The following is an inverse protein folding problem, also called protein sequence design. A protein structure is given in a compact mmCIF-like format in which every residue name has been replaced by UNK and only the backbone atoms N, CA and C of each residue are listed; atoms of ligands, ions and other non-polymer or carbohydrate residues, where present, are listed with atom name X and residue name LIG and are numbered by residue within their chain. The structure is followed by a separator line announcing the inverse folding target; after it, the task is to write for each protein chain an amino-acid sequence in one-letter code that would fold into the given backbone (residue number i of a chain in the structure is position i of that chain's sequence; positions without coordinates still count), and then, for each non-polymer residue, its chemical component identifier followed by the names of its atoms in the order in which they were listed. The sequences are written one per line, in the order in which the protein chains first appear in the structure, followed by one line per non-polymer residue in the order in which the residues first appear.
data_IF_738514417719
#
_entry.id   IF_738514417719
#
_cell.length_a   1.000
_cell.length_b   1.000
_cell.length_c   1.000
_cell.angle_alpha   90.00
_cell.angle_beta   90.00
_cell.angle_gamma   90.00
#
_symmetry.space_group_name_H-M   'P 1'
#
loop_
_entity.id
_entity.type
_entity.pdbx_description
1 polymer ?
2 non-polymer ?
3 water ?
#
# COMPACT_ATOMS: atom_id res chain seq x y z
N UNK A 2 -32.25 -2.61 2.28
CA UNK A 2 -32.23 -2.31 0.84
C UNK A 2 -31.00 -1.50 0.41
N UNK A 3 -30.56 -1.67 -0.86
CA UNK A 3 -29.45 -0.92 -1.43
C UNK A 3 -30.00 0.41 -1.98
N UNK A 4 -29.79 1.51 -1.25
CA UNK A 4 -30.31 2.83 -1.60
C UNK A 4 -29.25 3.79 -2.16
N UNK A 5 -29.67 4.63 -3.11
CA UNK A 5 -28.84 5.66 -3.70
C UNK A 5 -29.11 6.98 -3.01
N UNK A 6 -28.06 7.74 -2.65
CA UNK A 6 -28.21 9.02 -1.97
C UNK A 6 -28.56 10.16 -2.95
N UNK A 7 -27.79 10.30 -4.05
CA UNK A 7 -28.04 11.34 -5.06
C UNK A 7 -27.98 10.76 -6.49
N UNK A 8 -28.77 9.70 -6.72
CA UNK A 8 -28.89 9.01 -8.00
C UNK A 8 -30.01 9.64 -8.85
N UNK A 15 -27.76 14.37 -12.89
CA UNK A 15 -27.31 13.37 -11.91
C UNK A 15 -25.83 12.99 -12.07
N UNK A 16 -25.38 12.77 -13.32
CA UNK A 16 -23.99 12.45 -13.66
C UNK A 16 -23.06 13.66 -13.45
N UNK A 17 -23.60 14.89 -13.60
CA UNK A 17 -22.87 16.14 -13.40
C UNK A 17 -22.53 16.36 -11.92
N UNK A 18 -23.49 16.09 -11.02
CA UNK A 18 -23.31 16.21 -9.56
C UNK A 18 -22.37 15.11 -9.05
N UNK A 19 -22.39 13.93 -9.70
CA UNK A 19 -21.52 12.78 -9.40
C UNK A 19 -20.08 13.13 -9.72
N UNK A 20 -19.86 13.79 -10.87
CA UNK A 20 -18.55 14.24 -11.34
C UNK A 20 -17.95 15.26 -10.34
N UNK A 21 -18.81 16.13 -9.76
CA UNK A 21 -18.41 17.15 -8.78
C UNK A 21 -18.03 16.52 -7.44
N UNK A 22 -18.85 15.55 -6.95
CA UNK A 22 -18.57 14.86 -5.69
C UNK A 22 -17.30 13.98 -5.82
N UNK A 23 -17.07 13.38 -7.01
CA UNK A 23 -15.90 12.53 -7.27
C UNK A 23 -14.63 13.37 -7.18
N UNK A 24 -14.64 14.59 -7.79
CA UNK A 24 -13.54 15.54 -7.70
C UNK A 24 -13.32 16.01 -6.23
N UNK A 25 -14.41 16.17 -5.45
CA UNK A 25 -14.33 16.56 -4.03
C UNK A 25 -13.74 15.43 -3.16
N UNK A 26 -13.91 14.15 -3.58
CA UNK A 26 -13.37 12.95 -2.90
C UNK A 26 -11.92 12.68 -3.36
N UNK A 27 -11.33 13.60 -4.14
CA UNK A 27 -9.99 13.50 -4.74
C UNK A 27 -9.96 12.28 -5.68
N UNK A 28 -11.09 12.01 -6.38
CA UNK A 28 -11.26 10.88 -7.31
C UNK A 28 -11.05 9.50 -6.68
N UNK A 29 -11.22 9.41 -5.37
CA UNK A 29 -11.14 8.15 -4.67
C UNK A 29 -12.57 7.69 -4.44
N UNK A 30 -12.81 6.38 -4.58
CA UNK A 30 -14.07 5.72 -4.29
C UNK A 30 -13.81 4.78 -3.11
N UNK A 31 -14.86 4.45 -2.38
CA UNK A 31 -14.70 3.51 -1.28
C UNK A 31 -15.80 3.54 -0.25
N UNK A 32 -15.73 2.60 0.71
CA UNK A 32 -16.70 2.52 1.80
C UNK A 32 -16.33 3.55 2.86
N UNK A 33 -17.28 4.44 3.21
CA UNK A 33 -17.09 5.49 4.21
C UNK A 33 -17.39 5.00 5.63
N UNK A 34 -18.31 4.04 5.76
CA UNK A 34 -18.75 3.47 7.04
C UNK A 34 -19.40 2.10 6.84
N UNK A 35 -19.22 1.20 7.80
CA UNK A 35 -19.81 -0.13 7.84
C UNK A 35 -19.53 -0.99 6.64
N UNK A 36 -20.58 -1.62 6.07
CA UNK A 36 -20.51 -2.51 4.89
C UNK A 36 -19.52 -3.65 5.06
N UNK A 37 -19.38 -4.11 6.31
CA UNK A 37 -18.54 -5.25 6.63
C UNK A 37 -19.40 -6.51 6.67
N UNK A 38 -18.75 -7.67 6.63
CA UNK A 38 -19.40 -8.97 6.62
C UNK A 38 -20.10 -9.28 7.96
N UNK A 39 -21.33 -9.81 7.88
CA UNK A 39 -22.14 -10.19 9.04
C UNK A 39 -22.23 -11.72 9.05
N UNK A 40 -21.28 -12.35 9.77
CA UNK A 40 -21.14 -13.81 9.87
C UNK A 40 -22.31 -14.47 10.62
N UNK A 41 -22.92 -13.75 11.59
CA UNK A 41 -24.06 -14.25 12.38
C UNK A 41 -25.32 -14.45 11.54
N UNK A 42 -25.47 -13.68 10.45
CA UNK A 42 -26.62 -13.78 9.54
C UNK A 42 -26.28 -14.45 8.21
N UNK A 43 -25.02 -14.92 8.04
CA UNK A 43 -24.52 -15.60 6.85
C UNK A 43 -24.78 -17.11 6.96
N UNK A 44 -25.42 -17.69 5.92
CA UNK A 44 -25.72 -19.12 5.84
C UNK A 44 -25.07 -19.71 4.56
N UNK A 45 -25.39 -20.97 4.23
CA UNK A 45 -24.87 -21.68 3.06
C UNK A 45 -25.48 -21.20 1.73
N UNK A 46 -26.56 -20.39 1.81
CA UNK A 46 -27.27 -19.87 0.64
C UNK A 46 -27.36 -18.35 0.60
N UNK A 47 -26.87 -17.67 1.66
CA UNK A 47 -26.89 -16.22 1.74
C UNK A 47 -25.64 -15.63 2.40
N UNK A 48 -25.24 -14.44 1.96
CA UNK A 48 -24.13 -13.73 2.60
C UNK A 48 -24.68 -12.42 3.11
N UNK A 49 -24.53 -12.18 4.41
CA UNK A 49 -25.04 -10.95 5.01
C UNK A 49 -23.96 -9.90 5.13
N UNK A 50 -24.33 -8.65 4.87
CA UNK A 50 -23.46 -7.49 5.01
C UNK A 50 -24.15 -6.48 5.93
N UNK A 51 -23.37 -5.82 6.80
CA UNK A 51 -23.89 -4.82 7.72
C UNK A 51 -24.16 -3.51 7.00
N UNK A 52 -25.01 -2.65 7.61
CA UNK A 52 -25.38 -1.33 7.08
C UNK A 52 -24.14 -0.44 6.91
N UNK A 53 -24.22 0.48 5.97
CA UNK A 53 -23.13 1.40 5.71
C UNK A 53 -23.37 2.37 4.59
N UNK A 54 -22.35 3.22 4.35
CA UNK A 54 -22.34 4.25 3.32
C UNK A 54 -21.05 4.10 2.51
N UNK A 55 -21.14 4.30 1.19
CA UNK A 55 -20.01 4.23 0.26
C UNK A 55 -20.17 5.26 -0.85
N UNK A 56 -19.06 5.74 -1.43
CA UNK A 56 -19.11 6.67 -2.55
C UNK A 56 -18.39 5.97 -3.69
N UNK A 57 -19.05 5.84 -4.86
CA UNK A 57 -18.44 5.20 -6.01
C UNK A 57 -18.48 6.15 -7.18
N UNK A 58 -17.30 6.72 -7.51
CA UNK A 58 -17.13 7.71 -8.56
C UNK A 58 -18.16 8.86 -8.46
N UNK A 59 -18.35 9.34 -7.23
CA UNK A 59 -19.25 10.44 -6.91
C UNK A 59 -20.71 10.08 -6.65
N UNK A 60 -21.05 8.78 -6.72
CA UNK A 60 -22.41 8.30 -6.45
C UNK A 60 -22.46 7.74 -5.05
N UNK A 61 -23.35 8.27 -4.24
CA UNK A 61 -23.55 7.83 -2.87
C UNK A 61 -24.42 6.59 -2.82
N UNK A 62 -23.90 5.53 -2.17
CA UNK A 62 -24.60 4.25 -2.03
C UNK A 62 -24.81 4.01 -0.54
N UNK A 63 -26.03 3.62 -0.15
CA UNK A 63 -26.37 3.40 1.25
C UNK A 63 -27.05 2.05 1.48
N UNK A 64 -26.65 1.35 2.54
CA UNK A 64 -27.27 0.11 3.00
C UNK A 64 -27.94 0.49 4.31
N UNK A 65 -29.28 0.42 4.34
CA UNK A 65 -30.15 0.80 5.47
C UNK A 65 -29.91 0.02 6.76
N UNK A 70 -32.58 -3.88 13.23
CA UNK A 70 -31.91 -3.98 11.94
C UNK A 70 -30.84 -5.05 11.89
N UNK A 71 -31.25 -6.28 11.48
CA UNK A 71 -30.43 -7.49 11.32
C UNK A 71 -31.29 -8.61 10.68
N UNK A 72 -30.97 -9.09 9.46
CA UNK A 72 -29.86 -8.69 8.56
C UNK A 72 -30.19 -7.46 7.70
N UNK A 73 -29.24 -6.51 7.64
CA UNK A 73 -29.37 -5.25 6.89
C UNK A 73 -29.53 -5.45 5.40
N UNK A 74 -28.75 -6.37 4.82
CA UNK A 74 -28.78 -6.72 3.39
C UNK A 74 -28.33 -8.17 3.23
N UNK A 75 -28.89 -8.85 2.24
CA UNK A 75 -28.58 -10.25 1.99
C UNK A 75 -28.19 -10.43 0.52
N UNK A 76 -27.06 -11.10 0.28
CA UNK A 76 -26.58 -11.38 -1.08
C UNK A 76 -26.78 -12.87 -1.32
N UNK A 77 -27.54 -13.20 -2.38
CA UNK A 77 -27.85 -14.57 -2.76
C UNK A 77 -26.57 -15.30 -3.18
N UNK A 78 -26.24 -16.40 -2.49
CA UNK A 78 -25.05 -17.21 -2.77
C UNK A 78 -25.41 -18.62 -3.29
N UNK A 79 -26.68 -18.83 -3.70
CA UNK A 79 -27.12 -20.12 -4.23
C UNK A 79 -26.31 -20.52 -5.46
N UNK A 80 -25.78 -21.73 -5.41
CA UNK A 80 -24.96 -22.29 -6.50
C UNK A 80 -23.48 -21.98 -6.42
N UNK A 81 -23.07 -21.08 -5.50
CA UNK A 81 -21.69 -20.67 -5.29
C UNK A 81 -20.97 -21.70 -4.42
N UNK A 82 -19.96 -22.35 -5.00
CA UNK A 82 -19.17 -23.37 -4.32
C UNK A 82 -17.87 -23.62 -5.04
N UNK A 83 -16.81 -23.96 -4.27
CA UNK A 83 -15.47 -24.32 -4.73
C UNK A 83 -14.81 -23.29 -5.66
N UNK A 84 -15.04 -21.99 -5.40
CA UNK A 84 -14.47 -20.89 -6.20
C UNK A 84 -14.11 -19.70 -5.30
N UNK A 85 -12.98 -19.04 -5.61
CA UNK A 85 -12.60 -17.81 -4.94
C UNK A 85 -13.20 -16.73 -5.83
N UNK A 86 -14.04 -15.87 -5.25
CA UNK A 86 -14.72 -14.80 -5.97
C UNK A 86 -14.47 -13.46 -5.29
N UNK A 87 -14.90 -12.38 -5.95
CA UNK A 87 -14.82 -11.04 -5.39
C UNK A 87 -16.24 -10.54 -5.13
N UNK A 88 -16.54 -10.13 -3.89
CA UNK A 88 -17.82 -9.53 -3.57
C UNK A 88 -17.66 -8.04 -3.93
N UNK A 89 -18.45 -7.56 -4.89
CA UNK A 89 -18.35 -6.20 -5.38
C UNK A 89 -19.64 -5.41 -5.29
N UNK A 90 -19.50 -4.09 -5.12
CA UNK A 90 -20.60 -3.14 -5.16
C UNK A 90 -20.46 -2.52 -6.55
N UNK A 91 -21.54 -2.56 -7.34
CA UNK A 91 -21.48 -2.12 -8.72
C UNK A 91 -22.51 -1.06 -9.06
N UNK A 92 -22.14 -0.15 -9.97
CA UNK A 92 -23.02 0.87 -10.53
C UNK A 92 -23.14 0.58 -12.01
N UNK A 93 -24.38 0.43 -12.49
CA UNK A 93 -24.69 0.15 -13.89
C UNK A 93 -25.65 1.26 -14.34
N UNK A 94 -25.16 2.22 -15.12
CA UNK A 94 -25.97 3.35 -15.57
C UNK A 94 -26.94 2.99 -16.71
N UNK A 95 -26.79 1.79 -17.29
CA UNK A 95 -27.66 1.25 -18.33
C UNK A 95 -29.01 0.84 -17.71
N UNK A 96 -29.05 0.56 -16.38
CA UNK A 96 -30.27 0.19 -15.66
C UNK A 96 -31.14 1.42 -15.35
N UNK A 97 -32.41 1.20 -14.91
CA UNK A 97 -33.35 2.27 -14.57
C UNK A 97 -33.90 2.12 -13.15
N UNK A 98 -33.81 3.20 -12.35
CA UNK A 98 -34.31 3.23 -10.97
C UNK A 98 -35.83 3.42 -11.00
N UNK A 99 -36.58 2.38 -10.57
CA UNK A 99 -38.05 2.35 -10.59
C UNK A 99 -38.72 3.24 -9.51
N UNK A 100 -39.40 4.36 -9.91
CA UNK A 100 -40.03 5.23 -8.91
C UNK A 100 -41.47 4.83 -8.57
N UNK A 101 -41.64 3.64 -7.97
CA UNK A 101 -42.94 3.07 -7.60
C UNK A 101 -43.51 3.51 -6.23
N UNK A 102 -44.50 4.42 -6.27
CA UNK A 102 -45.20 4.89 -5.08
C UNK A 102 -45.12 6.36 -4.74
N UNK A 103 -45.31 7.25 -5.75
CA UNK A 103 -45.28 8.73 -5.65
C UNK A 103 -45.65 9.29 -4.26
N UNK A 110 -40.01 4.32 -2.21
CA UNK A 110 -40.52 4.87 -3.47
C UNK A 110 -39.53 4.71 -4.63
N UNK A 111 -38.30 4.21 -4.36
CA UNK A 111 -37.26 3.94 -5.37
C UNK A 111 -36.53 2.63 -5.03
N UNK A 112 -36.48 1.72 -6.03
CA UNK A 112 -35.90 0.38 -5.95
C UNK A 112 -34.35 0.34 -6.09
N UNK A 113 -33.80 1.22 -6.97
CA UNK A 113 -32.36 1.36 -7.30
C UNK A 113 -31.73 0.17 -8.05
N UNK A 114 -32.19 -0.07 -9.30
CA UNK A 114 -31.68 -1.15 -10.15
C UNK A 114 -30.28 -0.83 -10.70
N UNK A 115 -29.88 0.45 -10.61
CA UNK A 115 -28.57 0.93 -11.04
C UNK A 115 -27.45 0.53 -10.05
N UNK A 116 -27.80 -0.01 -8.87
CA UNK A 116 -26.85 -0.47 -7.84
C UNK A 116 -27.01 -1.97 -7.60
N UNK A 117 -25.89 -2.74 -7.63
CA UNK A 117 -25.87 -4.19 -7.38
C UNK A 117 -24.76 -4.58 -6.38
N UNK A 118 -24.99 -5.66 -5.62
CA UNK A 118 -24.02 -6.34 -4.76
C UNK A 118 -23.90 -7.70 -5.43
N UNK A 119 -22.72 -7.99 -6.01
CA UNK A 119 -22.56 -9.23 -6.78
C UNK A 119 -21.21 -9.91 -6.62
N UNK A 120 -21.08 -11.10 -7.23
CA UNK A 120 -19.84 -11.85 -7.26
C UNK A 120 -19.21 -11.79 -8.63
N UNK A 121 -17.92 -11.42 -8.67
CA UNK A 121 -17.20 -11.30 -9.93
C UNK A 121 -15.88 -12.04 -9.84
N UNK A 122 -15.35 -12.51 -10.99
CA UNK A 122 -14.01 -13.10 -10.96
C UNK A 122 -13.00 -11.92 -11.11
N UNK A 123 -11.70 -12.18 -10.93
CA UNK A 123 -10.67 -11.15 -11.01
C UNK A 123 -10.63 -10.46 -12.41
N UNK A 124 -10.58 -11.19 -13.55
CA UNK A 124 -10.55 -10.49 -14.85
C UNK A 124 -11.73 -9.55 -15.11
N UNK A 125 -12.96 -9.94 -14.70
CA UNK A 125 -14.16 -9.12 -14.89
C UNK A 125 -14.09 -7.89 -13.99
N UNK A 126 -13.69 -8.07 -12.73
CA UNK A 126 -13.55 -6.92 -11.82
C UNK A 126 -12.53 -5.95 -12.39
N UNK A 127 -11.36 -6.45 -12.84
CA UNK A 127 -10.31 -5.57 -13.40
C UNK A 127 -10.79 -4.77 -14.61
N UNK A 128 -11.57 -5.42 -15.51
CA UNK A 128 -12.15 -4.76 -16.68
C UNK A 128 -13.14 -3.62 -16.34
N UNK A 129 -13.71 -3.62 -15.14
CA UNK A 129 -14.65 -2.55 -14.74
C UNK A 129 -14.30 -1.94 -13.37
N UNK A 130 -13.03 -2.03 -12.97
CA UNK A 130 -12.59 -1.49 -11.66
C UNK A 130 -12.48 0.03 -11.71
N UNK A 131 -13.11 0.72 -10.71
CA UNK A 131 -13.05 2.19 -10.57
C UNK A 131 -11.63 2.77 -10.60
N UNK A 132 -10.62 2.02 -10.10
CA UNK A 132 -9.24 2.54 -10.08
C UNK A 132 -8.62 2.68 -11.44
N UNK A 133 -9.11 1.92 -12.43
CA UNK A 133 -8.54 1.87 -13.77
C UNK A 133 -9.46 2.39 -14.88
N UNK A 134 -10.75 2.51 -14.59
CA UNK A 134 -11.77 2.92 -15.57
C UNK A 134 -12.73 3.88 -14.92
N UNK A 135 -13.51 4.65 -15.71
CA UNK A 135 -14.44 5.59 -15.09
C UNK A 135 -15.72 5.79 -15.86
N UNK A 136 -16.76 6.14 -15.11
CA UNK A 136 -18.08 6.52 -15.62
C UNK A 136 -17.99 7.92 -16.25
N UNK A 137 -17.01 8.74 -15.79
CA UNK A 137 -16.79 10.12 -16.22
C UNK A 137 -15.50 10.26 -17.06
N UNK A 138 -14.93 9.13 -17.54
CA UNK A 138 -13.70 9.14 -18.33
C UNK A 138 -13.83 9.96 -19.60
N UNK A 139 -12.75 10.65 -19.97
CA UNK A 139 -12.72 11.51 -21.16
C UNK A 139 -12.59 10.72 -22.46
N UNK A 140 -11.59 9.80 -22.53
CA UNK A 140 -11.35 8.97 -23.71
C UNK A 140 -12.27 7.74 -23.83
N UNK A 141 -12.43 6.96 -22.75
CA UNK A 141 -13.25 5.75 -22.72
C UNK A 141 -14.33 5.78 -21.58
N UNK A 142 -15.37 6.68 -21.65
CA UNK A 142 -16.39 6.71 -20.57
C UNK A 142 -17.17 5.41 -20.43
N UNK A 143 -17.36 4.96 -19.19
CA UNK A 143 -18.06 3.71 -18.91
C UNK A 143 -19.48 3.92 -18.37
N UNK A 144 -20.30 2.88 -18.46
CA UNK A 144 -21.64 2.86 -17.91
C UNK A 144 -21.71 1.91 -16.72
N UNK A 145 -20.73 0.98 -16.62
CA UNK A 145 -20.62 0.02 -15.51
C UNK A 145 -19.27 0.18 -14.77
N UNK A 146 -19.31 0.30 -13.45
CA UNK A 146 -18.10 0.44 -12.62
C UNK A 146 -18.24 -0.33 -11.33
N UNK A 147 -17.14 -0.90 -10.82
CA UNK A 147 -17.25 -1.68 -9.60
C UNK A 147 -16.17 -1.39 -8.58
N UNK A 148 -16.50 -1.69 -7.32
CA UNK A 148 -15.62 -1.63 -6.17
C UNK A 148 -15.62 -2.96 -5.41
N UNK A 149 -14.45 -3.65 -5.37
CA UNK A 149 -14.38 -4.92 -4.65
C UNK A 149 -14.31 -4.72 -3.14
N UNK A 150 -15.09 -5.51 -2.39
CA UNK A 150 -15.14 -5.34 -0.93
C UNK A 150 -14.44 -6.47 -0.20
N UNK A 151 -14.63 -7.72 -0.68
CA UNK A 151 -14.06 -8.92 -0.07
C UNK A 151 -13.65 -9.96 -1.10
N UNK A 152 -12.63 -10.75 -0.74
CA UNK A 152 -12.33 -11.99 -1.44
C UNK A 152 -13.23 -12.95 -0.68
N UNK A 153 -13.97 -13.79 -1.40
CA UNK A 153 -14.87 -14.76 -0.76
C UNK A 153 -14.51 -16.08 -1.33
N UNK A 154 -14.09 -17.02 -0.48
CA UNK A 154 -13.76 -18.37 -0.94
C UNK A 154 -14.89 -19.26 -0.51
N UNK A 155 -15.68 -19.69 -1.50
CA UNK A 155 -16.80 -20.60 -1.26
C UNK A 155 -16.23 -21.99 -1.21
N UNK A 156 -16.58 -22.73 -0.15
CA UNK A 156 -16.12 -24.10 0.03
C UNK A 156 -17.09 -25.10 -0.58
N UNK A 157 -17.09 -26.33 -0.06
CA UNK A 157 -17.99 -27.38 -0.52
C UNK A 157 -19.45 -27.04 -0.22
N UNK A 158 -20.39 -27.56 -1.03
CA UNK A 158 -21.83 -27.31 -0.87
C UNK A 158 -22.27 -27.49 0.61
N UNK A 159 -23.08 -26.56 1.09
CA UNK A 159 -23.60 -26.61 2.46
C UNK A 159 -22.79 -25.91 3.54
N UNK A 160 -21.59 -25.40 3.21
CA UNK A 160 -20.71 -24.69 4.16
C UNK A 160 -20.87 -23.16 4.01
N UNK A 161 -20.35 -22.41 5.00
CA UNK A 161 -20.30 -20.94 4.93
C UNK A 161 -18.92 -20.55 4.35
N UNK A 162 -18.80 -19.45 3.59
CA UNK A 162 -17.51 -19.14 2.97
C UNK A 162 -16.50 -18.44 3.88
N UNK A 163 -15.20 -18.48 3.48
CA UNK A 163 -14.14 -17.77 4.17
C UNK A 163 -14.05 -16.39 3.51
N UNK A 164 -13.43 -15.41 3.88
CA UNK A 164 -13.38 -14.04 3.37
C UNK A 164 -12.22 -13.25 3.91
N UNK A 165 -11.89 -12.33 3.12
CA UNK A 165 -10.71 -11.49 3.31
C UNK A 165 -11.09 -10.10 2.82
N UNK A 166 -11.22 -9.16 3.75
CA UNK A 166 -11.58 -7.79 3.44
C UNK A 166 -10.56 -7.14 2.51
N UNK A 167 -11.05 -6.35 1.55
CA UNK A 167 -10.21 -5.61 0.62
C UNK A 167 -10.11 -4.21 1.22
N UNK A 168 -9.16 -4.07 2.16
CA UNK A 168 -8.97 -2.82 2.90
C UNK A 168 -8.67 -1.58 2.10
N UNK A 169 -8.10 -1.74 0.88
CA UNK A 169 -7.83 -0.59 0.02
C UNK A 169 -9.11 0.14 -0.41
N UNK A 170 -10.26 -0.55 -0.40
CA UNK A 170 -11.54 0.02 -0.82
C UNK A 170 -12.41 0.48 0.35
N UNK A 171 -11.82 0.51 1.55
CA UNK A 171 -12.47 0.99 2.76
C UNK A 171 -11.74 2.23 3.25
N UNK A 172 -12.46 3.34 3.32
CA UNK A 172 -11.93 4.63 3.80
C UNK A 172 -12.13 4.66 5.30
N UNK A 173 -11.05 4.46 6.09
CA UNK A 173 -10.99 4.60 7.55
C UNK A 173 -9.63 4.26 8.15
N UNK A 176 -6.87 8.38 7.37
CA UNK A 176 -6.80 9.19 6.15
C UNK A 176 -8.19 9.39 5.57
N UNK A 177 -8.79 10.57 5.84
CA UNK A 177 -10.17 10.88 5.45
C UNK A 177 -10.34 12.28 4.82
N UNK A 178 -9.60 13.26 5.31
CA UNK A 178 -9.65 14.64 4.80
C UNK A 178 -8.91 14.82 3.49
N UNK A 179 -7.95 13.93 3.20
CA UNK A 179 -7.15 13.92 1.98
C UNK A 179 -7.09 12.43 1.58
N UNK A 180 -8.23 11.83 1.15
CA UNK A 180 -8.25 10.37 0.91
C UNK A 180 -7.31 9.77 -0.11
N UNK A 181 -6.89 10.51 -1.10
CA UNK A 181 -6.00 9.96 -2.11
C UNK A 181 -4.50 10.18 -1.76
N UNK A 182 -4.23 10.96 -0.72
CA UNK A 182 -2.85 11.29 -0.35
C UNK A 182 -2.56 10.86 1.08
N UNK A 183 -1.55 11.43 1.70
CA UNK A 183 -1.25 11.11 3.08
C UNK A 183 -0.23 10.02 3.21
N UNK A 184 -0.04 9.57 4.46
CA UNK A 184 0.96 8.57 4.78
C UNK A 184 0.67 7.24 4.10
N UNK A 185 1.70 6.68 3.46
CA UNK A 185 1.64 5.37 2.84
C UNK A 185 2.19 4.33 3.82
N UNK A 186 3.30 4.65 4.55
CA UNK A 186 3.90 3.68 5.48
C UNK A 186 4.70 4.46 6.50
N UNK A 187 4.75 3.96 7.73
CA UNK A 187 5.54 4.63 8.79
C UNK A 187 5.90 3.61 9.84
N UNK A 188 6.95 3.87 10.62
CA UNK A 188 7.27 2.90 11.69
C UNK A 188 7.79 3.62 12.93
N UNK A 189 7.89 2.90 14.03
CA UNK A 189 8.51 3.46 15.24
C UNK A 189 10.00 3.25 15.12
N UNK A 190 10.76 3.87 16.03
CA UNK A 190 12.22 3.67 16.01
C UNK A 190 12.56 2.20 16.25
N UNK A 191 13.55 1.70 15.52
CA UNK A 191 14.01 0.34 15.73
C UNK A 191 15.51 0.24 15.57
N UNK A 192 16.08 -0.85 16.10
CA UNK A 192 17.53 -1.11 16.00
C UNK A 192 17.76 -2.31 15.11
N UNK A 193 18.75 -2.23 14.23
CA UNK A 193 18.96 -3.32 13.30
C UNK A 193 20.42 -3.56 13.04
N UNK A 194 20.85 -4.79 13.26
CA UNK A 194 22.22 -5.22 13.04
C UNK A 194 22.59 -5.15 11.56
N UNK A 195 23.78 -4.61 11.28
CA UNK A 195 24.25 -4.48 9.91
C UNK A 195 25.06 -5.75 9.53
N UNK A 196 24.53 -6.50 8.56
CA UNK A 196 25.22 -7.69 8.07
C UNK A 196 26.56 -7.32 7.42
N UNK A 197 27.55 -8.21 7.56
CA UNK A 197 28.89 -7.96 7.03
C UNK A 197 28.92 -8.16 5.53
N UNK A 198 28.20 -7.31 4.79
CA UNK A 198 28.12 -7.41 3.33
C UNK A 198 28.21 -6.00 2.72
N UNK A 199 28.52 -5.91 1.43
CA UNK A 199 28.62 -4.60 0.76
C UNK A 199 27.28 -3.91 0.62
N UNK A 200 26.25 -4.67 0.29
CA UNK A 200 24.94 -4.09 0.04
C UNK A 200 23.87 -4.89 0.72
N UNK A 201 23.01 -4.20 1.44
CA UNK A 201 21.88 -4.94 2.07
C UNK A 201 20.68 -4.04 2.19
N UNK A 202 19.50 -4.65 2.22
CA UNK A 202 18.30 -3.85 2.45
C UNK A 202 18.07 -3.62 3.94
N UNK A 203 17.40 -2.52 4.25
CA UNK A 203 17.02 -2.21 5.63
C UNK A 203 15.60 -2.74 5.77
N UNK A 204 15.31 -3.58 6.79
CA UNK A 204 13.97 -4.18 6.88
C UNK A 204 12.96 -3.16 7.37
N UNK A 205 12.08 -2.74 6.47
CA UNK A 205 11.07 -1.72 6.72
C UNK A 205 9.67 -2.25 6.98
N UNK A 206 9.51 -3.56 6.98
CA UNK A 206 8.18 -4.19 7.13
C UNK A 206 7.78 -4.76 8.51
N UNK A 207 8.45 -4.32 9.56
CA UNK A 207 8.03 -4.70 10.90
C UNK A 207 8.86 -5.70 11.66
N UNK A 208 9.90 -6.25 11.03
CA UNK A 208 10.82 -7.17 11.74
C UNK A 208 12.24 -6.68 11.54
N UNK A 209 12.97 -6.48 12.63
CA UNK A 209 14.40 -6.06 12.57
C UNK A 209 15.25 -7.12 13.27
N UNK A 210 16.55 -7.15 12.94
CA UNK A 210 17.46 -8.09 13.63
C UNK A 210 18.08 -7.28 14.77
N UNK A 211 17.39 -7.28 15.89
CA UNK A 211 17.74 -6.42 17.02
C UNK A 211 18.94 -6.90 17.83
N UNK A 212 19.99 -6.06 18.02
CA UNK A 212 21.10 -6.45 18.93
C UNK A 212 20.53 -6.58 20.36
N UNK A 213 20.78 -7.73 21.02
CA UNK A 213 20.23 -8.00 22.36
C UNK A 213 21.28 -8.27 23.44
N UNK A 214 22.53 -8.58 23.04
CA UNK A 214 23.59 -8.86 24.01
C UNK A 214 24.89 -8.43 23.37
N UNK A 215 26.01 -8.58 24.10
CA UNK A 215 27.32 -8.22 23.57
C UNK A 215 27.72 -9.12 22.40
N UNK A 216 27.02 -10.25 22.15
CA UNK A 216 27.42 -11.19 21.08
C UNK A 216 26.29 -11.60 20.16
N UNK A 217 25.04 -11.17 20.42
CA UNK A 217 23.93 -11.66 19.60
C UNK A 217 22.86 -10.66 19.28
N UNK A 218 22.18 -10.92 18.17
CA UNK A 218 20.99 -10.16 17.75
C UNK A 218 19.87 -11.16 17.54
N UNK A 219 18.63 -10.69 17.64
CA UNK A 219 17.50 -11.56 17.38
C UNK A 219 16.40 -10.83 16.65
N UNK A 220 15.73 -11.54 15.76
CA UNK A 220 14.62 -11.02 14.97
C UNK A 220 13.52 -10.65 15.95
N UNK A 221 13.09 -9.37 15.88
CA UNK A 221 12.15 -8.78 16.83
C UNK A 221 11.18 -7.91 16.07
N UNK A 222 9.86 -8.02 16.40
CA UNK A 222 8.87 -7.15 15.76
C UNK A 222 9.02 -5.73 16.27
N UNK A 223 8.71 -4.77 15.42
CA UNK A 223 8.60 -3.36 15.80
C UNK A 223 7.27 -2.88 15.16
N UNK A 224 6.72 -1.79 15.68
CA UNK A 224 5.46 -1.21 15.21
C UNK A 224 5.63 -0.57 13.85
N UNK A 225 4.73 -0.94 12.91
CA UNK A 225 4.77 -0.45 11.54
C UNK A 225 3.30 -0.33 11.08
N UNK A 226 3.06 0.57 10.14
CA UNK A 226 1.69 0.74 9.62
C UNK A 226 1.78 1.05 8.16
N UNK A 227 0.87 0.46 7.37
CA UNK A 227 0.79 0.70 5.93
C UNK A 227 -0.62 1.12 5.58
N UNK A 228 -0.75 2.04 4.62
CA UNK A 228 -2.03 2.48 4.10
C UNK A 228 -2.27 1.50 2.93
N UNK A 229 -3.25 0.56 3.02
CA UNK A 229 -3.43 -0.45 1.93
C UNK A 229 -3.84 0.10 0.58
N UNK A 230 -4.38 1.32 0.54
CA UNK A 230 -4.69 2.05 -0.69
C UNK A 230 -3.40 2.44 -1.43
N UNK A 231 -2.32 2.69 -0.68
CA UNK A 231 -1.08 3.20 -1.27
C UNK A 231 0.05 2.20 -1.39
N UNK A 232 0.14 1.26 -0.48
CA UNK A 232 1.24 0.26 -0.52
C UNK A 232 0.89 -1.03 0.22
N UNK A 233 1.65 -2.08 -0.08
CA UNK A 233 1.50 -3.39 0.56
C UNK A 233 2.85 -4.08 0.71
N UNK A 234 2.93 -5.11 1.55
CA UNK A 234 4.17 -5.83 1.75
C UNK A 234 4.43 -6.76 0.57
N UNK A 235 5.67 -6.87 0.12
CA UNK A 235 6.02 -7.77 -0.97
C UNK A 235 5.69 -9.21 -0.51
N UNK A 236 5.06 -10.02 -1.37
CA UNK A 236 4.67 -11.39 -0.94
C UNK A 236 5.76 -12.43 -1.08
N UNK A 237 6.84 -12.11 -1.78
CA UNK A 237 7.92 -13.07 -2.00
C UNK A 237 8.80 -13.23 -0.78
N UNK A 238 9.17 -14.49 -0.47
CA UNK A 238 10.01 -14.77 0.71
C UNK A 238 11.26 -13.94 0.80
N UNK A 239 12.00 -13.81 -0.32
CA UNK A 239 13.27 -13.10 -0.36
C UNK A 239 13.09 -11.59 -0.09
N UNK A 240 11.94 -11.03 -0.48
CA UNK A 240 11.69 -9.59 -0.39
C UNK A 240 10.71 -9.11 0.69
N UNK A 241 9.93 -10.05 1.31
CA UNK A 241 8.91 -9.70 2.33
C UNK A 241 9.45 -8.86 3.50
N UNK A 242 10.66 -9.09 4.06
CA UNK A 242 11.10 -8.23 5.18
C UNK A 242 11.40 -6.78 4.79
N UNK A 243 11.72 -6.54 3.51
CA UNK A 243 12.32 -5.31 3.00
C UNK A 243 11.57 -4.48 2.00
N UNK A 244 10.75 -5.11 1.17
CA UNK A 244 10.17 -4.36 0.05
C UNK A 244 8.69 -4.04 0.16
N UNK A 245 8.33 -2.83 -0.29
CA UNK A 245 6.93 -2.44 -0.41
C UNK A 245 6.58 -2.59 -1.87
N UNK A 246 5.31 -2.82 -2.14
CA UNK A 246 4.74 -2.79 -3.48
C UNK A 246 3.93 -1.51 -3.44
N UNK A 247 4.17 -0.62 -4.40
CA UNK A 247 3.44 0.64 -4.54
C UNK A 247 2.14 0.34 -5.33
N UNK A 248 1.01 0.79 -4.79
CA UNK A 248 -0.33 0.53 -5.37
C UNK A 248 -0.88 1.71 -6.17
N UNK A 249 -0.24 2.88 -6.05
CA UNK A 249 -0.76 4.12 -6.62
C UNK A 249 0.39 4.97 -7.15
N UNK A 250 0.29 5.47 -8.37
CA UNK A 250 1.35 6.33 -8.90
C UNK A 250 1.41 7.62 -8.08
N UNK A 251 2.57 8.24 -8.03
CA UNK A 251 2.62 9.57 -7.43
C UNK A 251 4.00 10.08 -7.15
N UNK A 252 4.05 11.34 -6.68
CA UNK A 252 5.30 11.88 -6.15
C UNK A 252 5.18 11.60 -4.65
N UNK A 253 6.17 10.88 -4.09
CA UNK A 253 6.14 10.53 -2.68
C UNK A 253 7.25 11.23 -1.98
N UNK A 254 7.09 11.42 -0.67
CA UNK A 254 8.14 11.97 0.17
C UNK A 254 8.65 10.83 1.05
N UNK A 255 9.95 10.60 1.10
CA UNK A 255 10.52 9.59 1.99
C UNK A 255 11.36 10.34 3.06
N UNK A 256 11.07 10.11 4.36
CA UNK A 256 11.86 10.74 5.43
C UNK A 256 12.50 9.58 6.17
N UNK A 257 13.78 9.69 6.52
CA UNK A 257 14.48 8.67 7.32
C UNK A 257 15.26 9.38 8.42
N UNK A 258 15.46 8.72 9.54
CA UNK A 258 16.28 9.32 10.60
C UNK A 258 16.77 8.19 11.45
N UNK A 259 17.94 8.34 12.00
CA UNK A 259 18.46 7.29 12.85
C UNK A 259 19.90 7.54 13.08
N UNK A 260 20.61 6.52 13.58
CA UNK A 260 22.04 6.68 13.78
C UNK A 260 22.76 5.39 13.44
N UNK A 261 24.05 5.49 13.20
CA UNK A 261 24.89 4.32 12.97
C UNK A 261 25.68 4.22 14.27
N UNK A 262 25.52 3.08 14.96
CA UNK A 262 26.16 2.85 16.25
C UNK A 262 27.29 1.84 16.09
N UNK A 263 28.38 2.06 16.82
CA UNK A 263 29.60 1.23 16.75
C UNK A 263 30.16 1.22 15.32
N UNK A 264 30.13 2.40 14.66
CA UNK A 264 30.62 2.50 13.29
C UNK A 264 32.14 2.35 13.31
N UNK A 265 32.67 1.71 12.30
CA UNK A 265 34.09 1.45 12.20
C UNK A 265 34.82 2.65 11.61
N UNK A 266 36.10 2.76 11.96
CA UNK A 266 37.01 3.80 11.51
C UNK A 266 38.42 3.40 11.85
N UNK A 267 39.39 3.93 11.11
CA UNK A 267 40.80 3.65 11.40
C UNK A 267 41.24 4.59 12.53
N UNK A 268 41.78 4.00 13.61
CA UNK A 268 42.22 4.72 14.80
C UNK A 268 43.42 5.62 14.50
N UNK A 269 43.46 6.87 15.06
CA UNK A 269 44.63 7.73 14.84
C UNK A 269 45.91 7.02 15.26
N UNK A 270 46.91 7.01 14.35
CA UNK A 270 48.20 6.34 14.61
C UNK A 270 49.38 7.13 14.05
N UNK A 276 45.41 10.86 12.74
CA UNK A 276 44.16 11.27 12.09
C UNK A 276 43.17 10.10 12.01
N UNK A 277 41.87 10.41 12.14
CA UNK A 277 40.79 9.43 12.03
C UNK A 277 40.66 9.03 10.55
N UNK A 278 40.67 7.73 10.30
CA UNK A 278 40.48 7.20 8.95
C UNK A 278 39.02 6.81 8.79
N UNK A 279 38.24 7.75 8.26
CA UNK A 279 36.81 7.53 8.03
C UNK A 279 36.52 6.48 6.98
N UNK A 280 35.31 5.92 7.02
CA UNK A 280 34.86 4.84 6.16
C UNK A 280 33.55 5.27 5.50
N UNK A 281 33.50 5.23 4.18
CA UNK A 281 32.31 5.65 3.44
C UNK A 281 31.15 4.70 3.58
N UNK A 282 29.95 5.28 3.70
CA UNK A 282 28.71 4.51 3.65
C UNK A 282 27.63 5.35 3.01
N UNK A 283 26.62 4.68 2.48
CA UNK A 283 25.45 5.42 2.01
C UNK A 283 24.19 4.66 2.29
N UNK A 284 23.11 5.41 2.46
CA UNK A 284 21.78 4.84 2.59
C UNK A 284 21.06 5.38 1.34
N UNK A 285 20.45 4.48 0.57
CA UNK A 285 19.77 4.83 -0.65
C UNK A 285 18.34 4.37 -0.60
N UNK A 286 17.47 5.03 -1.36
CA UNK A 286 16.16 4.45 -1.58
C UNK A 286 16.19 3.96 -3.03
N UNK A 287 15.38 2.95 -3.33
CA UNK A 287 15.43 2.32 -4.63
C UNK A 287 14.05 1.93 -5.05
N UNK A 288 13.85 1.92 -6.37
CA UNK A 288 12.63 1.43 -6.97
C UNK A 288 13.02 0.41 -8.05
N UNK A 289 12.15 -0.56 -8.25
CA UNK A 289 12.37 -1.59 -9.27
C UNK A 289 11.02 -2.00 -9.81
N UNK A 290 10.90 -2.01 -11.15
CA UNK A 290 9.65 -2.36 -11.83
C UNK A 290 9.81 -3.58 -12.78
N UNK A 291 10.90 -4.35 -12.60
CA UNK A 291 11.15 -5.55 -13.44
C UNK A 291 10.04 -6.58 -13.41
N UNK A 292 9.44 -6.78 -12.23
CA UNK A 292 8.35 -7.74 -12.06
C UNK A 292 7.00 -7.08 -12.30
N UNK A 293 6.23 -7.58 -13.29
CA UNK A 293 4.92 -7.01 -13.57
C UNK A 293 3.88 -7.67 -12.66
N UNK A 294 2.69 -7.08 -12.55
CA UNK A 294 1.52 -7.63 -11.84
C UNK A 294 1.65 -7.79 -10.34
N UNK A 295 2.50 -6.98 -9.70
CA UNK A 295 2.63 -7.06 -8.24
C UNK A 295 1.51 -6.28 -7.55
N UNK A 296 0.91 -5.30 -8.27
CA UNK A 296 -0.18 -4.49 -7.70
C UNK A 296 -1.37 -5.37 -7.36
N UNK A 297 -2.21 -4.87 -6.48
CA UNK A 297 -3.39 -5.57 -6.02
C UNK A 297 -4.21 -6.13 -7.20
N UNK A 298 -4.65 -7.39 -7.07
CA UNK A 298 -5.42 -8.15 -8.08
C UNK A 298 -4.58 -8.59 -9.27
N UNK A 299 -3.27 -8.40 -9.17
CA UNK A 299 -2.34 -8.65 -10.28
C UNK A 299 -2.57 -7.63 -11.39
N UNK A 300 -3.05 -6.42 -11.05
CA UNK A 300 -3.26 -5.37 -12.06
C UNK A 300 -1.96 -5.03 -12.76
N UNK A 301 -2.06 -4.68 -14.05
CA UNK A 301 -0.92 -4.31 -14.88
C UNK A 301 -0.19 -3.13 -14.21
N UNK A 302 1.15 -3.17 -14.16
CA UNK A 302 1.88 -2.03 -13.59
C UNK A 302 1.74 -0.83 -14.52
N UNK A 303 1.97 0.36 -13.98
CA UNK A 303 1.98 1.57 -14.78
C UNK A 303 3.42 1.78 -15.18
N UNK A 304 3.70 1.72 -16.48
CA UNK A 304 5.07 1.90 -16.98
C UNK A 304 5.56 3.34 -16.75
N UNK A 305 6.76 3.47 -16.18
CA UNK A 305 7.31 4.81 -15.92
C UNK A 305 7.85 5.46 -17.18
N UNK A 306 8.10 6.80 -17.16
CA UNK A 306 8.67 7.46 -18.34
C UNK A 306 10.10 7.00 -18.61
N UNK A 307 10.55 7.16 -19.86
CA UNK A 307 11.91 6.81 -20.26
C UNK A 307 12.92 7.61 -19.40
N UNK A 308 13.97 6.93 -18.94
CA UNK A 308 15.02 7.52 -18.13
C UNK A 308 14.69 7.67 -16.66
N UNK A 309 13.66 6.97 -16.20
CA UNK A 309 13.25 7.01 -14.79
C UNK A 309 14.38 6.56 -13.85
N UNK A 310 14.45 7.19 -12.67
CA UNK A 310 15.42 6.85 -11.64
C UNK A 310 15.19 5.41 -11.10
N UNK A 311 16.24 4.80 -10.51
CA UNK A 311 16.13 3.50 -9.84
C UNK A 311 16.81 3.53 -8.49
N UNK A 312 17.76 4.46 -8.31
CA UNK A 312 18.51 4.53 -7.05
C UNK A 312 18.74 5.99 -6.69
N UNK A 313 18.50 6.35 -5.42
CA UNK A 313 18.67 7.73 -4.98
C UNK A 313 19.41 7.75 -3.66
N UNK A 314 20.56 8.45 -3.61
CA UNK A 314 21.30 8.59 -2.35
C UNK A 314 20.53 9.49 -1.38
N UNK A 315 20.23 8.96 -0.18
CA UNK A 315 19.58 9.75 0.87
C UNK A 315 20.63 10.31 1.81
N UNK A 316 21.64 9.49 2.18
CA UNK A 316 22.73 9.91 3.07
C UNK A 316 23.99 9.29 2.50
N UNK A 317 25.00 10.10 2.28
CA UNK A 317 26.29 9.60 1.83
C UNK A 317 27.38 10.33 2.56
N UNK A 318 28.17 9.62 3.38
CA UNK A 318 29.26 10.28 4.10
C UNK A 318 30.21 9.30 4.70
N UNK A 319 31.22 9.82 5.40
CA UNK A 319 32.17 8.94 6.05
C UNK A 319 31.87 8.86 7.54
N UNK A 320 32.27 7.72 8.16
CA UNK A 320 32.23 7.59 9.62
C UNK A 320 33.21 8.64 10.17
N UNK A 321 32.87 9.25 11.31
CA UNK A 321 33.62 10.38 11.87
C UNK A 321 34.49 10.14 13.09
N UNK A 322 34.62 8.91 13.54
CA UNK A 322 35.44 8.59 14.70
C UNK A 322 34.66 8.48 16.00
N UNK A 323 33.34 8.69 15.96
CA UNK A 323 32.46 8.63 17.13
C UNK A 323 31.76 7.29 17.27
N UNK A 324 31.38 6.95 18.50
CA UNK A 324 30.68 5.73 18.85
C UNK A 324 29.32 5.66 18.10
N UNK A 325 28.62 6.79 18.08
CA UNK A 325 27.32 6.85 17.41
C UNK A 325 27.22 8.13 16.61
N UNK A 326 26.75 8.02 15.36
CA UNK A 326 26.67 9.17 14.45
C UNK A 326 25.27 9.24 13.88
N UNK A 327 24.59 10.37 14.07
CA UNK A 327 23.21 10.50 13.58
C UNK A 327 23.10 10.95 12.14
N UNK A 328 21.99 10.61 11.52
CA UNK A 328 21.68 11.05 10.18
C UNK A 328 20.20 11.31 10.02
N UNK A 329 19.85 12.04 8.96
CA UNK A 329 18.46 12.31 8.65
C UNK A 329 18.41 12.67 7.19
N UNK A 330 17.31 12.33 6.51
CA UNK A 330 17.24 12.76 5.11
C UNK A 330 15.79 12.82 4.74
N UNK A 331 15.45 13.73 3.81
CA UNK A 331 14.08 13.87 3.29
C UNK A 331 14.22 14.02 1.78
N UNK A 332 13.48 13.21 0.98
CA UNK A 332 13.55 13.41 -0.48
C UNK A 332 12.17 13.24 -1.06
N UNK A 333 11.90 13.87 -2.23
CA UNK A 333 10.67 13.55 -2.94
C UNK A 333 11.10 12.69 -4.13
N UNK A 334 10.30 11.66 -4.47
CA UNK A 334 10.64 10.67 -5.51
C UNK A 334 9.39 10.26 -6.23
N UNK A 335 9.51 9.88 -7.51
CA UNK A 335 8.36 9.40 -8.23
C UNK A 335 8.29 7.89 -8.00
N UNK A 336 7.08 7.36 -7.85
CA UNK A 336 6.83 5.92 -7.71
C UNK A 336 5.62 5.59 -8.55
N UNK A 337 5.60 4.38 -9.10
CA UNK A 337 4.56 3.94 -10.01
C UNK A 337 3.84 2.70 -9.53
N UNK A 338 2.55 2.62 -9.83
CA UNK A 338 1.73 1.44 -9.48
C UNK A 338 2.43 0.19 -9.99
N UNK A 339 2.66 -0.76 -9.08
CA UNK A 339 3.37 -2.00 -9.38
C UNK A 339 4.83 -2.03 -8.98
N UNK A 340 5.46 -0.84 -8.67
CA UNK A 340 6.87 -0.77 -8.31
C UNK A 340 7.15 -1.45 -6.99
N UNK A 341 8.37 -1.96 -6.85
CA UNK A 341 8.92 -2.35 -5.57
C UNK A 341 9.66 -1.11 -5.07
N UNK A 342 9.53 -0.80 -3.77
CA UNK A 342 10.27 0.29 -3.13
C UNK A 342 11.02 -0.30 -1.95
N UNK A 343 12.29 0.09 -1.75
CA UNK A 343 13.11 -0.43 -0.65
C UNK A 343 14.23 0.51 -0.30
N UNK A 344 14.86 0.28 0.85
CA UNK A 344 16.00 1.08 1.32
C UNK A 344 17.20 0.21 1.46
N UNK A 345 18.37 0.71 1.05
CA UNK A 345 19.60 -0.10 1.16
C UNK A 345 20.73 0.65 1.86
N UNK A 346 21.57 -0.12 2.56
CA UNK A 346 22.74 0.38 3.26
C UNK A 346 23.93 -0.20 2.48
N UNK A 347 24.87 0.66 2.06
CA UNK A 347 26.02 0.25 1.28
C UNK A 347 27.31 0.70 1.90
N UNK A 348 28.32 -0.18 1.93
CA UNK A 348 29.64 0.21 2.44
C UNK A 348 30.68 -0.77 1.84
N UNK A 349 31.95 -0.50 2.12
CA UNK A 349 33.06 -1.37 1.74
C UNK A 349 33.06 -2.63 2.56
N UNK A 350 33.81 -3.65 2.11
CA UNK A 350 33.86 -4.97 2.78
C UNK A 350 35.17 -5.31 3.50
N UNK A 351 36.17 -4.47 3.38
CA UNK A 351 37.44 -4.68 4.07
C UNK A 351 37.39 -3.92 5.40
N UNK A 352 37.15 -4.64 6.52
CA UNK A 352 37.05 -4.00 7.85
C UNK A 352 38.31 -3.28 8.32
N UNK A 353 39.48 -3.63 7.77
CA UNK A 353 40.72 -2.97 8.17
C UNK A 353 41.03 -1.74 7.32
N UNK A 354 40.21 -1.47 6.28
CA UNK A 354 40.47 -0.34 5.38
C UNK A 354 39.26 0.54 4.98
N UNK A 355 38.17 -0.07 4.47
CA UNK A 355 37.08 0.70 3.89
C UNK A 355 35.65 0.44 4.38
N UNK A 356 35.46 -0.53 5.26
CA UNK A 356 34.11 -0.83 5.73
C UNK A 356 33.67 0.07 6.87
N UNK A 357 32.40 0.55 6.81
CA UNK A 357 31.81 1.30 7.93
C UNK A 357 31.42 0.35 9.07
N UNK A 358 31.37 -0.97 8.78
CA UNK A 358 31.05 -1.95 9.83
C UNK A 358 32.33 -2.55 10.40
N UNK A 359 32.23 -3.03 11.64
CA UNK A 359 33.35 -3.63 12.36
C UNK A 359 33.23 -5.16 12.32
N UNK A 360 34.00 -5.86 13.20
CA UNK A 360 34.05 -7.30 13.31
C UNK A 360 33.26 -7.83 14.52
N UNK A 361 32.39 -7.00 15.08
CA UNK A 361 31.60 -7.33 16.25
C UNK A 361 30.19 -7.79 15.97
N UNK A 362 29.59 -8.43 16.98
CA UNK A 362 28.22 -8.96 16.91
C UNK A 362 27.36 -8.40 18.01
N UNK A 363 26.04 -8.46 17.84
CA UNK A 363 25.11 -7.93 18.83
C UNK A 363 25.35 -6.45 19.05
N UNK A 364 25.28 -5.99 20.31
CA UNK A 364 25.47 -4.56 20.64
C UNK A 364 26.91 -4.12 20.45
N UNK A 365 27.84 -5.07 20.24
CA UNK A 365 29.26 -4.76 20.01
C UNK A 365 29.56 -4.63 18.52
N UNK A 366 28.57 -4.90 17.68
CA UNK A 366 28.73 -4.81 16.24
C UNK A 366 28.01 -3.59 15.70
N UNK A 367 28.49 -3.07 14.58
CA UNK A 367 27.87 -1.91 13.92
C UNK A 367 26.39 -2.19 13.66
N UNK A 368 25.55 -1.22 14.01
CA UNK A 368 24.13 -1.39 13.81
C UNK A 368 23.41 -0.05 13.63
N UNK A 369 22.24 -0.10 13.04
CA UNK A 369 21.36 1.07 12.95
C UNK A 369 20.65 1.19 14.29
N UNK A 370 20.60 2.39 14.83
CA UNK A 370 19.92 2.57 16.11
C UNK A 370 18.92 3.69 15.95
N UNK A 371 17.75 3.56 16.62
CA UNK A 371 16.67 4.58 16.57
C UNK A 371 16.30 4.99 15.14
N UNK A 372 16.25 4.00 14.26
CA UNK A 372 15.96 4.19 12.86
C UNK A 372 14.47 4.18 12.65
N UNK A 373 13.97 5.13 11.86
CA UNK A 373 12.56 5.11 11.49
C UNK A 373 12.42 5.82 10.14
N UNK A 374 11.24 5.63 9.52
CA UNK A 374 10.95 6.26 8.25
C UNK A 374 9.46 6.56 8.15
N UNK A 375 9.11 7.48 7.26
CA UNK A 375 7.73 7.74 6.81
C UNK A 375 7.80 7.87 5.32
N UNK A 376 6.84 7.23 4.62
CA UNK A 376 6.67 7.38 3.19
C UNK A 376 5.26 7.97 3.03
N UNK A 377 5.16 9.09 2.31
CA UNK A 377 3.88 9.79 2.16
C UNK A 377 3.63 10.14 0.70
N UNK A 378 2.38 10.02 0.23
CA UNK A 378 2.06 10.45 -1.14
C UNK A 378 1.75 11.95 -1.12
N UNK A 379 2.53 12.74 -1.84
CA UNK A 379 2.40 14.20 -1.81
C UNK A 379 1.97 14.89 -3.11
N UNK A 380 1.99 14.16 -4.22
CA UNK A 380 1.64 14.72 -5.52
C UNK A 380 1.23 13.64 -6.48
N UNK A 381 0.57 14.04 -7.58
CA UNK A 381 0.14 13.09 -8.59
C UNK A 381 1.03 13.17 -9.81
N UNK A 382 0.93 12.18 -10.70
CA UNK A 382 1.70 12.15 -11.94
C UNK A 382 0.80 12.14 -13.19
N UNK A 383 -0.37 12.76 -13.08
CA UNK A 383 -1.35 12.83 -14.19
C UNK A 383 -0.88 13.88 -15.22
N UNK A 384 -1.37 13.79 -16.45
CA UNK A 384 -1.02 14.72 -17.51
C UNK A 384 0.46 14.84 -17.81
N UNK A 385 0.91 16.08 -18.03
CA UNK A 385 2.29 16.43 -18.37
C UNK A 385 3.32 16.07 -17.28
N UNK A 386 2.90 16.12 -16.00
CA UNK A 386 3.72 15.79 -14.82
C UNK A 386 4.36 14.40 -14.94
N UNK A 387 3.68 13.47 -15.64
CA UNK A 387 4.21 12.12 -15.90
C UNK A 387 5.63 12.16 -16.47
N UNK A 388 5.82 12.94 -17.54
CA UNK A 388 7.10 13.08 -18.24
C UNK A 388 8.03 14.07 -17.54
N UNK A 389 7.48 15.19 -17.03
CA UNK A 389 8.22 16.29 -16.42
C UNK A 389 8.72 16.07 -14.98
N UNK A 390 7.90 15.45 -14.15
CA UNK A 390 8.14 15.19 -12.72
C UNK A 390 8.37 13.68 -12.48
N UNK A 391 7.92 12.81 -13.40
CA UNK A 391 7.98 11.37 -13.20
C UNK A 391 9.31 10.65 -13.34
N UNK A 392 10.29 11.28 -13.99
CA UNK A 392 11.61 10.65 -14.21
C UNK A 392 12.47 10.60 -12.93
N UNK A 393 12.11 11.36 -11.88
CA UNK A 393 12.91 11.38 -10.66
C UNK A 393 12.04 11.50 -9.40
X LIG B 1 -24.58 -23.21 -1.39
X LIG C 1 -20.10 -22.81 -8.69
X LIG D 1 -11.72 -13.54 7.92
X LIG E 1 1.01 -7.60 -1.88
X LIG F 1 8.88 16.95 5.69
X LIG G 1 -19.02 19.90 -2.99
#
# INVERSE_FOLDING_TARGET
GVLKGINFDRSIVTPENEASILDLAMQNRSGVLDGMTIDILNTTSNQLALFHGTAVLQGYGIEITRAANGAPDVLVDTTGQSNETMLLCLTIDLNQVNVPSGTVGTNTYAVDYKQIRLEFLDVPTLLKQYWRDHSLHDLIDPRRVISMPLYWITFGQTGTTPLYEQIKSNYIDGGNSGNPAYGIAARCENFNHFINKVAVQSIPINGVANRPVSSTASQLTNYKVWRNPYLCSQDPRDKFAPDNLVIEEDGIYRIDISGSINIANYTFPASGNSWRVGGRYFQIVCARNSSANNLAEFGAEQHLPPSGVWTRRVLVGEYTAGMTEQAFSSVATISLFKGDNFFLQFETGTNTSRDSAYNNGYGTSGTHLRNFSYTLERVGDLNGTAYYDNGTF
CS CS
CS CS
CS CS
CS CS
CS CS
CS CS
#
